data_IF_473396508235
#
_entry.id   IF_473396508235
#
_cell.length_a   1.000
_cell.length_b   1.000
_cell.length_c   1.000
_cell.angle_alpha   90.00
_cell.angle_beta   90.00
_cell.angle_gamma   90.00
#
_symmetry.space_group_name_H-M   'P 1'
#
loop_
_entity.id
_entity.type
_entity.pdbx_description
1 polymer ?
#
# COMPACT_ATOMS: atom_id res chain seq x y z
N UNK A 1 10.69 -13.22 -18.65
CA UNK A 1 10.13 -14.34 -17.87
C UNK A 1 9.09 -15.01 -17.23
N UNK A 2 8.31 -13.87 -16.24
CA UNK A 2 6.87 -13.94 -15.76
C UNK A 2 5.94 -14.23 -17.03
N UNK A 3 5.99 -13.56 -17.83
CA UNK A 3 5.18 -13.59 -18.82
C UNK A 3 4.95 -14.92 -19.52
N UNK A 4 6.07 -15.17 -19.90
CA UNK A 4 6.78 -17.07 -20.63
C UNK A 4 6.26 -17.78 -19.28
N UNK A 5 5.94 -18.00 -18.21
CA UNK A 5 5.88 -18.62 -17.30
C UNK A 5 4.70 -18.44 -17.04
N UNK A 6 3.78 -17.66 -17.03
CA UNK A 6 2.40 -17.61 -16.94
C UNK A 6 1.71 -17.77 -18.35
N UNK A 7 1.99 -17.93 -19.38
CA UNK A 7 1.46 -18.74 -20.52
C UNK A 7 1.84 -20.44 -20.57
N UNK A 8 2.76 -20.61 -19.45
CA UNK A 8 3.05 -22.13 -19.85
C UNK A 8 2.35 -23.07 -18.79
N UNK A 9 1.83 -23.83 -18.98
CA UNK A 9 0.39 -25.38 -18.19
C UNK A 9 1.72 -26.09 -17.86
N UNK A 10 2.70 -26.51 -18.53
CA UNK A 10 3.78 -27.01 -18.11
C UNK A 10 4.84 -26.63 -16.43
N UNK A 11 4.10 -27.19 -15.30
CA UNK A 11 4.74 -26.83 -13.99
C UNK A 11 6.37 -27.53 -14.12
N UNK A 12 6.28 -28.66 -14.91
CA UNK A 12 8.38 -28.81 -14.37
C UNK A 12 9.03 -27.73 -15.33
N UNK A 13 8.30 -27.11 -16.68
CA UNK A 13 9.01 -26.35 -17.24
C UNK A 13 8.89 -25.00 -16.39
N UNK A 14 8.33 -24.08 -15.83
CA UNK A 14 7.53 -22.94 -14.71
C UNK A 14 8.94 -23.08 -13.70
N UNK A 15 8.92 -24.65 -12.98
CA UNK A 15 9.59 -24.98 -11.85
C UNK A 15 11.77 -24.80 -12.28
N UNK A 16 11.93 -25.30 -13.61
CA UNK A 16 13.19 -25.11 -14.78
C UNK A 16 13.93 -24.15 -14.84
N UNK A 17 12.78 -23.16 -15.36
CA UNK A 17 12.94 -21.85 -15.64
C UNK A 17 13.04 -20.82 -14.48
N UNK A 18 12.45 -20.60 -13.32
CA UNK A 18 12.65 -20.70 -11.95
C UNK A 18 13.99 -20.60 -11.59
N UNK A 19 14.38 -22.03 -11.10
CA UNK A 19 15.46 -22.17 -11.07
C UNK A 19 16.46 -21.68 -11.49
N UNK A 20 16.79 -21.47 -13.21
CA UNK A 20 17.37 -21.14 -14.19
C UNK A 20 17.68 -19.72 -13.27
N UNK A 21 16.87 -19.12 -13.75
CA UNK A 21 17.00 -17.18 -13.17
C UNK A 21 16.89 -17.05 -11.58
N UNK A 22 17.21 -18.13 -10.57
CA UNK A 22 17.38 -18.29 -9.63
C UNK A 22 18.89 -18.27 -9.55
N UNK A 23 19.38 -18.90 -9.93
CA UNK A 23 20.87 -19.50 -9.98
C UNK A 23 21.56 -18.27 -10.65
N UNK A 24 21.25 -17.95 -12.37
CA UNK A 24 21.99 -17.04 -12.93
C UNK A 24 21.51 -15.64 -12.64
N UNK A 25 20.44 -15.13 -11.33
CA UNK A 25 20.54 -13.93 -11.06
C UNK A 25 20.78 -13.38 -9.11
N UNK A 26 20.48 -14.50 -8.93
CA UNK A 26 20.87 -14.75 -7.07
C UNK A 26 22.20 -14.84 -6.42
N UNK A 27 22.97 -15.37 -7.71
CA UNK A 27 24.32 -15.91 -7.69
C UNK A 27 25.01 -14.40 -8.14
N UNK A 28 24.90 -13.74 -9.18
CA UNK A 28 25.46 -13.04 -9.46
C UNK A 28 24.84 -11.45 -9.40
N UNK A 29 23.55 -11.16 -9.18
CA UNK A 29 22.88 -9.70 -9.31
C UNK A 29 23.54 -9.05 -7.69
N UNK A 30 24.40 -8.02 -7.84
CA UNK A 30 24.49 -6.70 -6.76
C UNK A 30 23.37 -5.94 -6.67
N UNK A 31 22.44 -5.97 -7.76
CA UNK A 31 21.34 -4.70 -7.95
C UNK A 31 19.72 -5.68 -7.53
N UNK A 32 19.36 -4.03 -6.48
CA UNK A 32 18.00 -4.76 -6.36
C UNK A 32 17.05 -5.00 -7.55
N UNK A 33 16.86 -4.19 -8.41
CA UNK A 33 16.12 -4.77 -9.45
C UNK A 33 15.91 -5.87 -9.90
N UNK A 34 17.64 -6.31 -10.27
CA UNK A 34 17.57 -7.82 -10.19
C UNK A 34 16.71 -8.83 -9.55
N UNK A 35 16.95 -8.45 -8.24
CA UNK A 35 16.56 -9.65 -6.96
C UNK A 35 15.04 -9.30 -7.34
N UNK A 36 14.44 -7.86 -7.49
CA UNK A 36 12.89 -8.08 -7.68
C UNK A 36 12.25 -9.12 -8.40
N UNK A 37 13.29 -9.25 -9.51
CA UNK A 37 12.39 -10.58 -10.34
C UNK A 37 12.51 -11.90 -9.98
N UNK A 38 13.00 -12.35 -8.87
CA UNK A 38 12.64 -13.41 -7.74
C UNK A 38 11.86 -13.09 -6.91
N UNK A 39 11.79 -12.34 -6.51
CA UNK A 39 10.58 -12.49 -5.75
C UNK A 39 9.89 -12.11 -6.67
N UNK A 40 9.26 -11.58 -7.47
CA UNK A 40 8.10 -11.36 -8.05
C UNK A 40 7.64 -12.98 -8.36
N UNK A 41 8.96 -13.70 -8.97
CA UNK A 41 8.63 -15.21 -9.42
C UNK A 41 8.23 -15.59 -7.91
N UNK A 42 8.77 -15.11 -6.85
CA UNK A 42 8.16 -16.12 -5.55
C UNK A 42 6.85 -16.49 -5.09
N UNK A 43 6.48 -14.75 -5.61
CA UNK A 43 5.05 -13.83 -5.23
C UNK A 43 4.28 -14.80 -5.72
N UNK A 44 4.29 -15.24 -7.50
CA UNK A 44 3.04 -15.62 -8.51
C UNK A 44 3.17 -16.86 -8.47
N UNK A 45 4.01 -17.28 -7.39
CA UNK A 45 3.91 -19.26 -7.72
C UNK A 45 4.04 -19.75 -6.31
N UNK A 46 4.27 -19.00 -5.31
CA UNK A 46 4.41 -19.15 -3.88
C UNK A 46 3.31 -20.97 -3.34
N UNK A 47 2.59 -21.72 -4.32
CA UNK A 47 1.80 -22.66 -4.19
C UNK A 47 2.57 -23.87 -4.77
N UNK A 48 3.04 -23.37 -6.02
CA UNK A 48 4.23 -24.35 -7.10
C UNK A 48 5.51 -24.62 -6.52
N UNK A 49 5.96 -23.14 -5.96
CA UNK A 49 7.33 -23.24 -4.95
C UNK A 49 7.70 -22.19 -3.66
N UNK A 50 6.63 -23.05 -2.59
CA UNK A 50 6.84 -22.32 -1.69
C UNK A 50 8.57 -21.84 -0.90
N UNK A 51 8.81 -20.99 -0.22
CA UNK A 51 10.26 -20.77 0.15
C UNK A 51 10.75 -19.83 -1.01
N UNK A 52 10.85 -20.11 -2.14
CA UNK A 52 11.54 -20.21 -3.42
C UNK A 52 12.29 -18.45 -3.36
N UNK A 53 11.73 -17.84 -3.00
CA UNK A 53 12.15 -16.37 -2.41
C UNK A 53 12.94 -15.86 -1.37
N UNK A 54 12.56 -16.69 0.08
CA UNK A 54 12.29 -16.73 1.16
C UNK A 54 14.00 -15.81 1.60
N UNK A 55 15.07 -15.80 1.11
CA UNK A 55 15.84 -15.79 1.49
C UNK A 55 16.27 -13.88 1.28
N UNK A 56 15.62 -13.44 0.27
CA UNK A 56 15.39 -11.94 0.21
C UNK A 56 14.89 -11.29 1.33
N UNK A 57 14.75 -12.04 2.28
CA UNK A 57 13.62 -11.15 3.41
C UNK A 57 14.83 -11.38 4.38
N UNK A 58 15.83 -11.78 4.25
CA UNK A 58 16.96 -11.79 4.98
C UNK A 58 18.01 -10.10 4.84
N UNK A 59 17.26 -9.12 3.93
CA UNK A 59 18.36 -7.74 3.57
C UNK A 59 17.08 -6.80 3.96
N UNK A 60 17.06 -6.43 4.67
CA UNK A 60 16.19 -5.14 5.63
C UNK A 60 15.93 -4.42 4.01
N UNK A 61 17.06 -3.67 3.12
CA UNK A 61 16.71 -2.75 1.97
C UNK A 61 15.62 -3.46 1.07
N UNK A 62 15.73 -4.89 1.13
CA UNK A 62 15.18 -5.28 0.43
C UNK A 62 13.27 -5.11 0.86
N UNK A 63 13.39 -5.52 1.86
CA UNK A 63 11.99 -5.36 2.52
C UNK A 63 11.92 -4.02 2.45
N UNK A 64 12.68 -2.55 3.20
CA UNK A 64 12.27 -1.13 2.75
C UNK A 64 11.68 -1.12 1.15
N UNK A 65 12.62 -1.50 0.33
CA UNK A 65 12.41 -1.42 -1.11
C UNK A 65 10.91 -1.53 -1.27
N UNK A 66 10.42 -2.87 -1.21
CA UNK A 66 9.23 -3.93 -1.01
C UNK A 66 8.15 -2.71 -0.50
N UNK A 67 8.15 -2.96 0.60
CA UNK A 67 7.18 -1.91 1.38
C UNK A 67 6.78 -1.05 0.65
N UNK A 68 7.82 0.04 0.32
CA UNK A 68 7.31 1.38 -0.36
C UNK A 68 6.83 0.77 -1.58
N UNK A 69 7.36 0.00 -2.43
CA UNK A 69 6.69 -0.54 -4.07
C UNK A 69 5.62 -0.70 -3.74
N UNK A 70 4.93 -1.71 -2.66
CA UNK A 70 3.56 -1.81 -2.32
C UNK A 70 2.29 -0.90 -2.30
N UNK A 71 3.30 0.13 -1.02
CA UNK A 71 2.40 1.42 -0.77
C UNK A 71 2.06 2.31 -1.92
N UNK A 72 3.11 2.27 -2.38
CA UNK A 72 2.79 2.95 -4.09
C UNK A 72 1.36 1.99 -4.96
N UNK A 73 1.16 1.02 -4.85
CA UNK A 73 0.25 0.13 -5.47
C UNK A 73 -1.32 0.47 -4.44
N UNK A 74 -1.14 0.54 -3.29
CA UNK A 74 -2.17 0.23 -2.46
C UNK A 74 -2.79 1.63 -1.90
N UNK A 75 -1.99 3.00 -2.53
CA UNK A 75 -2.84 4.22 -2.15
C UNK A 75 -2.88 4.69 -3.39
N UNK A 76 -4.43 4.01 -2.59
CA UNK A 76 -5.54 5.42 -3.53
C UNK A 76 -7.04 5.22 -3.86
N UNK A 77 -7.49 4.63 -3.29
CA UNK A 77 -9.15 4.68 -3.41
C UNK A 77 -9.56 5.68 -4.50
N UNK A 78 -9.38 6.83 -4.23
CA UNK A 78 -9.65 8.10 -4.77
C UNK A 78 -8.88 8.03 -5.87
N UNK A 79 -7.90 7.92 -6.51
CA UNK A 79 -7.43 7.52 -7.46
C UNK A 79 -8.26 6.75 -8.41
N UNK A 80 -8.62 5.58 -7.74
CA UNK A 80 -9.19 5.35 -8.61
C UNK A 80 -10.34 5.59 -9.44
N UNK A 81 -11.14 6.76 -8.71
CA UNK A 81 -12.49 7.20 -8.62
C UNK A 81 -12.13 8.37 -9.20
N UNK A 82 -11.18 8.97 -9.32
CA UNK A 82 -9.99 10.24 -10.12
C UNK A 82 -10.17 9.62 -11.61
N UNK A 83 -9.94 8.22 -11.47
CA UNK A 83 -9.48 7.88 -12.96
C UNK A 83 -10.52 7.60 -13.84
N UNK A 84 -11.96 6.91 -12.99
CA UNK A 84 -12.75 6.57 -13.24
C UNK A 84 -13.50 7.53 -14.34
N UNK A 85 -13.94 8.77 -13.23
CA UNK A 85 -14.91 10.00 -13.85
C UNK A 85 -13.25 11.15 -14.41
N UNK A 86 -12.54 11.30 -14.47
CA UNK A 86 -12.01 12.45 -15.03
C UNK A 86 -10.38 12.06 -15.81
N UNK A 87 -9.88 11.11 -15.95
CA UNK A 87 -8.75 10.71 -16.60
C UNK A 87 -9.14 9.68 -17.69
N UNK A 88 -10.10 9.41 -18.18
CA UNK A 88 -10.71 8.57 -19.15
C UNK A 88 -10.32 9.48 -20.69
N UNK A 89 -9.57 10.54 -20.31
CA UNK A 89 -9.17 11.35 -21.56
C UNK A 89 -7.84 11.30 -21.75
N UNK A 90 -6.70 11.08 -20.22
CA UNK A 90 -5.47 10.84 -20.64
C UNK A 90 -4.71 9.56 -20.30
N UNK A 91 -4.24 9.28 -21.25
CA UNK A 91 -3.97 7.59 -21.67
C UNK A 91 -3.17 7.45 -20.58
N UNK A 92 -3.13 6.70 -19.67
CA UNK A 92 -2.67 5.83 -18.52
C UNK A 92 -2.01 4.86 -19.39
N UNK A 93 -0.92 4.67 -19.53
CA UNK A 93 -0.82 3.39 -20.51
C UNK A 93 -0.97 2.02 -20.34
N UNK A 94 -1.86 1.00 -20.69
CA UNK A 94 -2.93 -0.27 -20.68
C UNK A 94 -1.58 -0.90 -19.58
N UNK A 95 -0.21 -0.93 -19.86
CA UNK A 95 0.60 -1.77 -18.90
C UNK A 95 0.31 -1.57 -17.45
N UNK A 96 0.27 -0.12 -17.21
CA UNK A 96 0.12 0.08 -16.11
C UNK A 96 -1.26 -0.44 -14.95
N UNK A 97 -1.91 0.01 -16.04
CA UNK A 97 -3.60 -0.62 -15.80
C UNK A 97 -3.19 -2.06 -15.46
N UNK A 98 -3.42 -2.83 -16.00
CA UNK A 98 -2.68 -4.44 -15.80
C UNK A 98 -1.61 -4.53 -14.94
N UNK A 99 -0.67 -3.94 -14.25
CA UNK A 99 -0.04 -3.84 -13.46
C UNK A 99 -0.55 -3.38 -12.15
N UNK A 100 -1.74 -2.53 -12.21
CA UNK A 100 -2.58 -1.78 -10.89
C UNK A 100 -3.63 -3.25 -10.66
N UNK A 101 -4.28 -3.67 -11.25
CA UNK A 101 -5.14 -4.80 -11.56
C UNK A 101 -4.74 -6.15 -11.17
N UNK A 102 -3.46 -6.46 -11.08
CA UNK A 102 -2.79 -8.25 -10.34
C UNK A 102 -2.76 -7.64 -8.66
N UNK A 103 -3.19 -8.73 -8.27
CA UNK A 103 -3.99 -8.58 -6.86
C UNK A 103 -2.49 -9.17 -6.56
N UNK A 104 -1.70 -9.59 -7.26
CA UNK A 104 -0.31 -10.20 -6.85
C UNK A 104 0.87 -9.20 -6.55
N UNK A 105 0.28 -7.90 -7.64
CA UNK A 105 1.45 -6.77 -6.99
C UNK A 105 1.14 -6.65 -5.86
N UNK A 106 -0.37 -6.16 -4.75
CA UNK A 106 -0.58 -5.94 -3.48
C UNK A 106 0.34 -6.73 -2.63
N UNK A 107 0.76 -7.94 -2.85
CA UNK A 107 1.18 -8.55 -1.60
C UNK A 107 3.18 -8.16 -2.10
N UNK A 108 3.34 -7.97 -0.52
CA UNK A 108 5.04 -7.75 -0.04
C UNK A 108 5.44 -8.81 0.06
N UNK A 109 6.94 -8.47 0.46
CA UNK A 109 8.04 -9.71 0.61
C UNK A 109 7.74 -9.78 2.13
N UNK A 110 7.44 -9.07 3.26
CA UNK A 110 6.83 -9.22 4.38
C UNK A 110 5.54 -10.01 4.38
N UNK A 111 4.66 -10.13 3.75
CA UNK A 111 3.43 -10.88 3.73
C UNK A 111 4.04 -12.36 2.82
N UNK A 112 4.79 -12.31 1.77
CA UNK A 112 5.46 -13.34 1.39
C UNK A 112 5.86 -14.21 2.37
N UNK A 113 7.15 -13.72 2.87
CA UNK A 113 7.87 -14.06 4.18
C UNK A 113 6.56 -14.53 5.27
N UNK A 114 5.57 -14.04 5.96
CA UNK A 114 4.67 -14.92 6.69
C UNK A 114 3.90 -15.59 6.04
N UNK A 115 3.34 -15.35 5.13
CA UNK A 115 2.51 -16.71 4.34
C UNK A 115 3.67 -18.13 4.15
N UNK A 116 4.92 -18.03 4.15
CA UNK A 116 5.41 -18.99 4.24
C UNK A 116 5.79 -19.51 5.15
N UNK A 117 5.91 -18.84 6.15
CA UNK A 117 5.99 -19.06 7.42
C UNK A 117 5.05 -19.69 8.20
N UNK A 118 3.54 -19.41 7.92
CA UNK A 118 2.54 -20.19 8.56
C UNK A 118 1.71 -21.44 7.58
N UNK A 119 2.22 -21.65 6.42
CA UNK A 119 1.76 -21.67 5.13
C UNK A 119 3.00 -23.28 4.92
N UNK A 120 3.54 -23.03 5.04
CA UNK A 120 5.25 -23.51 4.67
C UNK A 120 5.28 -24.69 5.60
N UNK A 121 5.92 -25.68 4.87
CA UNK A 121 6.20 -27.34 5.53
C UNK A 121 7.53 -26.88 6.37
N UNK A 122 8.07 -27.93 7.31
CA UNK A 122 9.20 -27.63 8.72
C UNK A 122 10.13 -26.99 8.07
N UNK A 123 10.87 -27.44 6.76
CA UNK A 123 11.86 -27.08 6.18
C UNK A 123 12.01 -25.56 6.21
N UNK A 124 10.89 -25.04 5.45
CA UNK A 124 10.71 -23.52 5.25
C UNK A 124 9.91 -22.57 6.67
N UNK A 125 9.62 -23.15 7.27
CA UNK A 125 9.36 -22.36 8.64
C UNK A 125 11.01 -22.68 9.36
N UNK A 126 11.82 -23.43 9.26
CA UNK A 126 13.45 -23.19 9.75
C UNK A 126 14.25 -22.43 9.38
N UNK A 127 13.85 -22.30 8.29
CA UNK A 127 14.50 -21.17 6.86
C UNK A 127 14.09 -19.43 7.59
N UNK A 128 12.91 -19.49 7.87
CA UNK A 128 12.51 -18.77 8.31
C UNK A 128 12.92 -17.93 9.33
N UNK A 129 12.76 -19.69 10.72
CA UNK A 129 13.42 -18.63 12.37
C UNK A 129 14.98 -18.64 11.93
N UNK A 130 15.71 -19.18 10.88
CA UNK A 130 17.14 -19.17 10.54
C UNK A 130 17.40 -17.51 9.91
N UNK A 131 16.65 -16.86 9.44
CA UNK A 131 16.07 -15.54 9.06
C UNK A 131 15.87 -14.20 9.99
N UNK A 132 15.10 -14.52 10.79
CA UNK A 132 14.62 -13.98 11.53
C UNK A 132 15.72 -13.62 13.29
N UNK A 133 16.41 -14.72 13.16
CA UNK A 133 17.13 -14.96 14.15
C UNK A 133 18.26 -14.12 14.00
N UNK A 134 19.13 -14.33 12.71
CA UNK A 134 20.03 -13.64 11.80
C UNK A 134 19.82 -11.71 11.66
N UNK A 135 18.40 -11.60 11.40
CA UNK A 135 17.97 -10.08 11.72
C UNK A 135 17.83 -9.40 13.14
N UNK A 136 17.34 -10.06 14.11
CA UNK A 136 17.81 -9.82 15.16
C UNK A 136 19.10 -9.36 15.89
N UNK A 137 19.48 -10.19 15.24
CA UNK A 137 21.60 -10.31 15.94
C UNK A 137 22.27 -8.74 15.06
N UNK A 138 21.36 -8.28 14.23
CA UNK A 138 21.79 -7.23 13.40
C UNK A 138 21.07 -6.15 14.42
N UNK A 139 19.77 -6.11 13.86
CA UNK A 139 18.67 -5.28 14.70
C UNK A 139 18.19 -5.04 15.94
N UNK A 140 18.76 -4.70 16.79
CA UNK A 140 18.60 -5.08 18.33
C UNK A 140 17.20 -3.87 18.14
N UNK A 141 16.52 -3.39 19.13
CA UNK A 141 15.08 -2.72 19.59
C UNK A 141 16.26 -1.36 20.01
N UNK A 142 17.17 -1.15 20.53
CA UNK A 142 17.26 0.22 21.18
C UNK A 142 18.28 1.06 20.43
N UNK A 143 18.67 0.48 19.57
CA UNK A 143 19.78 1.03 18.19
C UNK A 143 19.12 1.19 17.02
N UNK A 144 18.25 0.24 16.75
CA UNK A 144 17.14 -0.09 15.53
C UNK A 144 15.88 0.11 15.32
N UNK A 145 15.50 0.83 16.19
CA UNK A 145 14.02 0.47 16.28
C UNK A 145 12.76 0.39 15.40
N UNK A 146 13.07 0.98 14.10
CA UNK A 146 12.14 0.80 13.20
C UNK A 146 12.97 -0.73 12.29
N UNK A 147 13.90 -0.75 12.40
CA UNK A 147 14.43 -2.01 11.49
C UNK A 147 13.35 -3.26 12.09
N UNK A 148 13.84 -3.26 13.84
CA UNK A 148 12.85 -3.93 14.34
C UNK A 148 11.94 -4.24 14.80
N UNK A 149 11.09 -3.46 13.98
CA UNK A 149 9.33 -3.28 13.94
C UNK A 149 9.44 -3.85 13.29
N UNK A 150 9.82 -4.05 11.52
CA UNK A 150 9.74 -4.69 10.61
C UNK A 150 9.92 -5.91 10.89
N UNK A 151 10.82 -6.32 11.65
CA UNK A 151 11.16 -7.63 11.75
C UNK A 151 10.19 -8.46 12.28
N UNK A 152 9.66 -7.54 13.93
CA UNK A 152 8.93 -7.86 14.69
C UNK A 152 7.52 -8.44 13.82
N UNK A 153 7.15 -8.01 12.82
CA UNK A 153 5.65 -7.80 11.70
C UNK A 153 6.30 -8.89 11.01
N UNK A 154 7.02 -9.85 10.83
CA UNK A 154 7.47 -10.76 10.28
C UNK A 154 7.45 -11.98 11.19
N UNK A 155 8.09 -11.60 12.20
CA UNK A 155 7.35 -12.84 13.26
C UNK A 155 6.74 -13.23 13.77
N UNK A 156 6.16 -14.07 13.55
CA UNK A 156 4.77 -15.18 13.50
C UNK A 156 5.01 -16.12 15.06
N UNK A 157 6.09 -16.33 15.46
CA UNK A 157 6.22 -17.25 16.33
C UNK A 157 5.51 -17.35 17.17
N UNK A 158 4.95 -16.00 17.74
CA UNK A 158 4.52 -16.20 18.90
C UNK A 158 3.22 -15.12 19.02
N UNK A 159 2.59 -15.74 17.71
CA UNK A 159 1.55 -14.76 17.06
C UNK A 159 0.58 -14.91 17.64
N UNK A 160 -0.27 -13.59 17.82
CA UNK A 160 -1.54 -13.88 18.88
C UNK A 160 -2.58 -14.27 17.38
N UNK A 161 -3.45 -15.31 17.92
CA UNK A 161 -4.69 -16.17 17.22
C UNK A 161 -6.06 -15.72 17.74
N UNK A 162 -6.54 -14.82 17.27
CA UNK A 162 -8.02 -14.48 17.75
C UNK A 162 -9.16 -14.74 16.55
N UNK A 163 -10.73 -15.21 17.54
CA UNK A 163 -11.58 -15.45 16.45
C UNK A 163 -12.37 -14.19 16.48
N UNK A 164 -12.51 -13.95 14.89
CA UNK A 164 -13.25 -13.28 14.71
C UNK A 164 -14.60 -13.46 14.48
N UNK A 165 -15.20 -14.57 13.86
CA UNK A 165 -16.63 -15.38 13.71
C UNK A 165 -16.06 -16.91 13.56
N UNK A 166 -16.95 -17.57 12.96
CA UNK A 166 -17.16 -18.97 13.26
C UNK A 166 -16.16 -19.91 12.27
N UNK A 167 -15.93 -18.71 11.43
CA UNK A 167 -15.39 -19.25 10.34
C UNK A 167 -13.65 -18.67 9.90
N UNK A 168 -13.65 -17.82 10.61
CA UNK A 168 -12.90 -16.33 10.57
C UNK A 168 -11.80 -16.28 12.09
N UNK A 169 -10.40 -16.68 11.40
CA UNK A 169 -9.38 -15.96 12.81
C UNK A 169 -8.48 -15.41 12.28
N UNK A 170 -8.11 -14.50 13.05
CA UNK A 170 -6.90 -13.19 12.59
C UNK A 170 -6.02 -14.25 13.66
N UNK A 171 -4.50 -14.35 12.44
CA UNK A 171 -3.18 -14.22 13.30
C UNK A 171 -2.05 -12.89 12.89
N UNK A 172 -1.57 -12.70 13.89
CA UNK A 172 -1.06 -11.01 14.35
C UNK A 172 0.09 -11.66 14.80
N UNK A 173 1.14 -11.00 14.36
CA UNK A 173 2.49 -10.79 15.02
C UNK A 173 2.76 -10.28 16.31
N UNK A 174 3.08 -10.05 16.80
CA UNK A 174 3.15 -9.64 18.68
C UNK A 174 4.17 -8.28 18.57
N UNK A 175 3.57 -7.42 18.83
CA UNK A 175 4.86 -5.87 18.34
C UNK A 175 4.90 -5.58 20.35
N UNK A 176 6.04 -5.29 19.93
CA UNK A 176 6.65 -5.32 21.89
C UNK A 176 7.39 -3.86 21.74
N UNK A 177 7.89 -3.81 23.16
CA UNK A 177 9.07 -2.95 23.28
C UNK A 177 9.19 -1.59 22.76
N UNK A 178 10.05 -0.79 22.15
CA UNK A 178 10.32 0.20 21.18
C UNK A 178 9.29 0.48 20.46
N UNK A 179 9.22 -0.99 19.31
CA UNK A 179 8.38 -1.07 17.91
C UNK A 179 7.03 -1.09 18.64
N UNK A 180 6.34 -1.33 19.73
CA UNK A 180 5.43 -0.56 20.19
C UNK A 180 4.65 0.63 19.98
N UNK A 181 6.08 0.99 20.80
CA UNK A 181 5.68 2.99 21.15
C UNK A 181 5.98 3.91 19.09
N UNK A 182 6.57 3.17 18.71
CA UNK A 182 6.51 3.32 17.45
C UNK A 182 5.54 3.22 16.51
N UNK A 183 4.64 2.05 16.68
CA UNK A 183 3.17 1.55 16.29
C UNK A 183 1.86 3.25 16.74
N UNK A 184 2.31 2.96 18.01
CA UNK A 184 1.53 3.65 18.63
C UNK A 184 1.40 5.30 18.06
N UNK A 185 2.35 5.70 18.29
CA UNK A 185 3.23 7.33 17.77
C UNK A 185 2.07 7.18 16.39
N UNK A 186 2.80 6.71 15.45
CA UNK A 186 2.11 6.89 14.26
C UNK A 186 1.15 6.24 13.91
N UNK A 187 0.16 5.98 14.79
CA UNK A 187 -1.42 5.70 15.10
C UNK A 187 -1.88 6.48 15.17
N UNK A 188 -1.42 7.35 16.22
CA UNK A 188 -1.72 8.77 17.05
C UNK A 188 -1.33 10.35 15.89
N UNK A 189 -0.22 10.05 15.22
CA UNK A 189 -0.31 10.64 14.06
C UNK A 189 -0.66 10.41 12.83
N UNK A 190 -1.57 9.80 12.34
CA UNK A 190 -1.94 9.21 11.26
C UNK A 190 -4.18 9.17 11.83
N UNK A 191 -4.23 9.25 13.02
CA UNK A 191 -5.55 9.24 12.97
C UNK A 191 -6.21 10.53 12.37
N UNK A 192 -5.98 11.94 12.33
CA UNK A 192 -6.91 12.79 11.70
C UNK A 192 -7.30 12.75 9.95
N UNK A 193 -6.22 11.53 9.43
CA UNK A 193 -5.81 11.68 8.55
C UNK A 193 -6.91 10.08 8.00
N UNK A 194 -7.11 8.93 8.71
CA UNK A 194 -7.97 8.10 8.95
C UNK A 194 -9.29 8.09 9.07
N UNK A 195 -9.31 9.25 10.38
CA UNK A 195 -11.31 10.03 9.78
C UNK A 195 -11.19 10.71 8.82
N UNK A 196 -10.17 11.31 8.10
CA UNK A 196 -10.65 12.11 6.81
C UNK A 196 -11.02 11.15 5.81
N UNK A 197 -10.14 10.08 5.86
CA UNK A 197 -10.54 9.17 4.74
C UNK A 197 -12.09 8.88 4.82
N UNK A 198 -12.34 7.97 6.31
CA UNK A 198 -13.73 7.74 6.38
C UNK A 198 -14.56 8.14 6.25
N UNK A 199 -14.57 9.79 6.17
CA UNK A 199 -15.61 10.67 5.96
C UNK A 199 -15.24 10.97 4.58
N UNK A 200 -14.47 10.82 4.26
CA UNK A 200 -14.19 11.20 2.39
C UNK A 200 -15.27 9.83 2.19
N UNK A 201 -14.71 8.68 2.36
CA UNK A 201 -15.53 7.17 1.49
C UNK A 201 -17.06 7.19 1.91
N UNK A 202 -17.50 7.92 2.71
CA UNK A 202 -19.19 7.64 3.35
C UNK A 202 -19.51 9.09 2.02
N UNK A 203 -18.58 9.94 2.47
CA UNK A 203 -19.49 10.89 1.34
C UNK A 203 -19.64 10.28 -0.11
N UNK A 204 -18.64 9.75 -0.44
CA UNK A 204 -18.38 9.25 -1.96
C UNK A 204 -19.36 7.77 -2.13
N UNK A 205 -19.91 7.32 -1.27
CA UNK A 205 -20.70 5.98 -1.29
C UNK A 205 -21.91 6.91 -1.77
N UNK A 206 -22.17 7.93 -0.72
CA UNK A 206 -23.54 8.85 -0.73
C UNK A 206 -23.37 9.57 -2.32
N UNK A 207 -22.51 9.51 -3.23
CA UNK A 207 -22.41 10.27 -4.04
C UNK A 207 -22.83 9.45 -5.07
N UNK A 208 -22.12 8.36 -5.19
CA UNK A 208 -22.23 6.84 -6.18
C UNK A 208 -23.85 6.41 -6.19
N UNK A 209 -24.21 6.20 -5.04
CA UNK A 209 -25.82 6.37 -4.44
C UNK A 209 -27.03 7.12 -5.40
N UNK A 210 -25.88 8.52 -5.55
CA UNK A 210 -27.33 9.44 -5.40
C UNK A 210 -27.70 9.91 -4.28
N UNK A 211 -27.31 9.98 -3.13
CA UNK A 211 -27.85 9.84 -2.06
C UNK A 211 -27.58 11.70 -1.51
N UNK A 212 -26.27 12.15 -1.81
CA UNK A 212 -25.35 13.11 -1.09
C UNK A 212 -25.98 14.41 -1.65
N UNK A 213 -25.99 15.29 -1.10
CA UNK A 213 -26.89 16.46 -1.16
C UNK A 213 -25.64 17.45 -1.34
N UNK A 214 -26.09 18.71 -1.89
CA UNK A 214 -24.92 19.95 -2.27
C UNK A 214 -24.68 20.45 -0.93
N UNK A 215 -25.07 20.53 -0.03
CA UNK A 215 -24.62 21.18 1.22
C UNK A 215 -24.27 19.53 2.07
N UNK A 216 -23.88 18.49 2.38
CA UNK A 216 -23.39 17.64 2.30
C UNK A 216 -21.92 17.50 1.74
N UNK A 217 -22.05 18.10 0.51
CA UNK A 217 -20.34 17.87 0.05
C UNK A 217 -19.86 19.28 0.14
N UNK A 218 -20.71 20.45 0.82
CA UNK A 218 -20.21 21.79 1.02
C UNK A 218 -19.70 21.90 1.97
N UNK A 219 -20.30 20.93 3.43
CA UNK A 219 -20.03 20.86 4.78
C UNK A 219 -18.55 19.88 4.58
N UNK A 220 -18.42 18.86 3.48
CA UNK A 220 -17.49 17.73 4.16
C UNK A 220 -15.95 18.84 3.27
N UNK A 221 -16.43 19.62 2.35
CA UNK A 221 -15.30 20.87 1.63
C UNK A 221 -14.66 21.59 2.80
N UNK A 222 -15.86 22.22 3.68
CA UNK A 222 -15.04 22.97 4.54
C UNK A 222 -14.55 22.54 5.72
N UNK A 223 -14.89 21.20 6.22
CA UNK A 223 -14.21 20.23 7.15
C UNK A 223 -12.58 19.94 6.81
N UNK A 224 -12.55 19.54 5.32
CA UNK A 224 -11.25 19.94 4.70
C UNK A 224 -10.40 20.50 4.78
N UNK A 225 -10.73 22.10 4.23
CA UNK A 225 -10.37 23.27 3.90
C UNK A 225 -9.82 23.51 5.69
N UNK A 226 -10.67 23.45 6.83
CA UNK A 226 -10.10 23.50 8.07
C UNK A 226 -9.07 22.98 8.71
N UNK A 227 -9.12 21.29 8.28
CA UNK A 227 -8.20 20.33 8.86
C UNK A 227 -6.63 20.78 8.05
N UNK A 228 -6.95 20.61 7.24
CA UNK A 228 -5.28 21.28 6.11
C UNK A 228 -4.96 22.80 6.60
N UNK A 229 -5.47 23.47 6.97
CA UNK A 229 -5.39 24.52 7.85
C UNK A 229 -3.62 24.28 8.94
N UNK A 230 -2.71 24.37 8.80
CA UNK A 230 -1.63 24.06 9.86
C UNK A 230 -0.59 22.49 9.61
N UNK A 231 -1.16 21.89 8.69
CA UNK A 231 -1.32 20.72 9.03
C UNK A 231 -0.70 19.93 7.73
N UNK A 232 0.66 19.98 6.61
CA UNK A 232 1.48 19.79 5.55
C UNK A 232 0.85 18.54 5.14
N UNK A 233 1.13 17.13 5.86
CA UNK A 233 0.50 15.69 5.74
C UNK A 233 -0.74 15.84 5.27
N UNK A 234 -1.73 16.23 6.13
CA UNK A 234 -3.33 16.26 5.28
C UNK A 234 -3.32 17.08 4.26
N UNK A 235 -2.48 18.50 4.01
CA UNK A 235 -2.44 19.20 2.84
C UNK A 235 -2.18 18.46 1.50
N UNK A 236 -1.35 17.94 1.83
CA UNK A 236 -0.32 16.90 0.47
C UNK A 236 -1.25 15.94 0.09
N UNK A 237 -1.96 15.41 1.60
CA UNK A 237 -2.89 14.24 0.74
C UNK A 237 -4.50 14.15 0.57
N UNK A 238 -4.87 15.58 0.62
CA UNK A 238 -5.80 15.76 0.13
C UNK A 238 -6.41 17.12 -0.73
N UNK A 239 -5.35 17.53 -1.40
CA UNK A 239 -5.39 18.88 -2.07
C UNK A 239 -5.91 18.57 -3.23
N UNK A 240 -5.85 17.62 -3.75
CA UNK A 240 -6.47 16.74 -5.48
C UNK A 240 -8.11 16.64 -4.79
N UNK A 241 -8.34 15.81 -4.32
CA UNK A 241 -9.52 15.38 -3.60
C UNK A 241 -10.16 16.62 -3.16
N UNK A 242 -10.23 17.31 -2.50
CA UNK A 242 -10.46 19.21 -2.71
C UNK A 242 -10.98 20.05 -3.65
N UNK A 243 -9.89 19.96 -4.48
CA UNK A 243 -10.16 20.25 -6.02
C UNK A 243 -11.28 19.61 -6.43
N UNK A 244 -11.11 18.22 -6.39
CA UNK A 244 -12.20 17.48 -7.27
C UNK A 244 -13.58 17.78 -6.63
N UNK A 245 -14.26 18.02 -5.06
CA UNK A 245 -15.06 17.97 -4.55
C UNK A 245 -15.76 19.42 -4.62
N UNK A 246 -14.89 20.44 -4.95
CA UNK A 246 -15.25 21.48 -4.74
C UNK A 246 -15.86 21.85 -6.73
N UNK A 247 -15.19 21.21 -7.49
CA UNK A 247 -15.55 21.44 -8.72
C UNK A 247 -17.04 20.72 -8.97
N UNK A 248 -17.03 19.52 -8.22
CA UNK A 248 -18.13 18.69 -8.27
C UNK A 248 -19.40 19.49 -7.65
N UNK A 249 -19.34 20.19 -6.30
CA UNK A 249 -20.09 21.17 -5.71
C UNK A 249 -20.55 22.45 -6.72
N UNK A 250 -19.69 22.59 -7.58
CA UNK A 250 -19.72 24.02 -8.48
C UNK A 250 -20.73 23.86 -9.94
N UNK A 251 -20.85 22.36 -10.09
CA UNK A 251 -21.88 21.93 -11.15
C UNK A 251 -23.07 21.31 -10.73
N UNK A 252 -23.57 21.49 -9.23
CA UNK A 252 -24.69 21.10 -8.79
C UNK A 252 -25.84 22.46 -8.44
N UNK A 253 -26.87 21.78 -9.00
CA UNK A 253 -28.03 22.95 -9.04
C UNK A 253 -28.26 23.86 -7.70
N UNK A 254 -28.22 23.01 -6.92
CA UNK A 254 -29.01 23.27 -5.50
C UNK A 254 -27.99 24.16 -4.53
N UNK A 255 -26.72 24.42 -5.25
CA UNK A 255 -25.20 25.09 -4.36
C UNK A 255 -26.13 26.87 -4.49
N UNK A 256 -26.12 27.22 -3.23
CA UNK A 256 -26.70 28.95 -3.58
C UNK A 256 -25.36 29.53 -3.86
N UNK A 257 -26.00 30.79 -4.87
CA UNK A 257 -25.33 31.36 -5.43
C UNK A 257 -23.89 32.49 -4.51
N UNK A 258 -23.91 32.59 -3.12
CA UNK A 258 -22.96 32.90 -2.33
C UNK A 258 -22.21 31.74 -1.57
N UNK A 259 -22.33 30.47 -1.78
CA UNK A 259 -21.73 29.49 -1.56
C UNK A 259 -20.82 28.94 -2.73
N UNK A 260 -21.43 29.24 -4.17
CA UNK A 260 -20.81 29.26 -5.46
C UNK A 260 -19.42 30.12 -5.52
N UNK A 261 -19.70 31.13 -5.06
CA UNK A 261 -18.77 32.33 -5.31
C UNK A 261 -17.40 32.02 -4.55
N UNK A 262 -17.55 31.62 -3.39
CA UNK A 262 -16.85 31.36 -1.86
C UNK A 262 -15.94 29.64 -2.82
N UNK A 263 -16.58 29.12 -3.11
CA UNK A 263 -15.87 27.84 -3.75
C UNK A 263 -14.93 28.17 -4.94
N UNK A 264 -15.60 28.79 -5.76
CA UNK A 264 -14.94 29.52 -7.18
C UNK A 264 -14.21 30.07 -6.80
N UNK A 265 -13.28 30.70 -5.89
CA UNK A 265 -12.72 31.90 -5.18
C UNK A 265 -11.08 30.77 -4.57
N UNK A 266 -11.85 29.64 -3.54
CA UNK A 266 -11.15 28.70 -2.77
C UNK A 266 -10.46 27.55 -4.26
N UNK A 267 -11.06 27.16 -5.14
CA UNK A 267 -10.80 26.76 -6.32
C UNK A 267 -9.85 27.16 -6.91
N UNK A 268 -9.72 28.45 -7.34
CA UNK A 268 -8.58 29.13 -8.09
C UNK A 268 -7.55 28.96 -7.26
N UNK A 269 -7.46 29.76 -5.99
CA UNK A 269 -5.86 29.41 -4.98
C UNK A 269 -5.67 28.17 -5.28
N UNK A 270 -6.31 27.56 -4.90
CA UNK A 270 -5.65 25.73 -4.93
C UNK A 270 -5.44 25.54 -6.22
N UNK A 271 -5.94 25.97 -7.52
CA UNK A 271 -5.26 25.55 -8.67
C UNK A 271 -3.74 26.06 -8.86
N UNK A 272 -4.02 27.34 -8.25
CA UNK A 272 -2.61 28.08 -8.29
C UNK A 272 -1.62 27.54 -7.69
N UNK A 273 -1.64 26.76 -6.52
CA UNK A 273 -0.87 26.29 -5.58
C UNK A 273 -0.08 24.66 -6.42
N UNK A 274 -1.30 24.32 -6.87
CA UNK A 274 -1.08 22.90 -7.70
C UNK A 274 0.34 22.95 -9.06
N UNK A 275 -0.42 24.46 -9.44
CA UNK A 275 0.38 24.22 -10.58
C UNK A 275 1.55 25.09 -10.25
N UNK A 276 2.01 26.06 -9.18
CA UNK A 276 3.19 26.48 -8.69
C UNK A 276 3.89 25.76 -7.90
N UNK A 277 3.42 24.55 -7.46
CA UNK A 277 4.66 23.64 -6.59
C UNK A 277 4.95 22.62 -7.52
N UNK A 278 4.63 22.51 -9.14
CA UNK A 278 4.86 21.61 -9.64
C UNK A 278 5.86 22.46 -10.69
N UNK A 279 6.74 23.70 -10.44
CA UNK A 279 7.40 23.47 -11.28
C UNK A 279 8.79 23.98 -10.23
N UNK A 280 9.61 23.22 -9.44
CA UNK A 280 9.97 23.00 -8.77
C UNK A 280 10.97 21.52 -8.23
#
# INVERSE_FOLDING_TARGET
VINTMRNSSDSAYIKGLAEYVKKNIYEKANNILLLSIIEAIGMNYQKEMPGYAIELASSMELIYYDIYRSGEFMSNPIKELLEKHILLSVGVPEITRRYEKDEKCACNLQQYFANSYLYGDAGIKNRCHVILDYLYSIYDEKTHPNENLQIQKMDFRNAAVTKIDGNTIMIEPQIKGEAQKIVKDNEDANEPILNMNETLNCLINDINEKKADAGQIVSVINTLCEKMKGDYRIEMQFESVLVTLIASALIMPDVKYEQRNKLVKEWIERIKKVFLNQSY
#
